data_IF_381968702983
#
_entry.id   IF_381968702983
#
_cell.length_a   1.000
_cell.length_b   1.000
_cell.length_c   1.000
_cell.angle_alpha   90.00
_cell.angle_beta   90.00
_cell.angle_gamma   90.00
#
_symmetry.space_group_name_H-M   'P 1'
#
loop_
_entity.id
_entity.type
_entity.pdbx_description
1 polymer ?
#
# COMPACT_ATOMS: atom_id res chain seq x y z
N UNK A 1 4.48 8.14 2.64
CA UNK A 1 2.97 8.32 2.85
C UNK A 1 2.59 7.00 2.23
N UNK A 2 1.03 6.86 1.77
CA UNK A 2 0.69 6.03 1.23
C UNK A 2 -0.90 5.75 1.05
N UNK A 3 -1.55 5.24 0.77
CA UNK A 3 -3.06 4.57 1.20
C UNK A 3 -2.98 3.23 1.45
N UNK A 4 -3.35 3.02 2.36
CA UNK A 4 -3.64 1.64 2.87
C UNK A 4 -5.65 1.15 3.21
N UNK A 5 -5.21 0.51 2.63
CA UNK A 5 -6.76 -1.05 2.28
C UNK A 5 -6.79 -2.32 2.92
N UNK A 6 -7.64 -2.26 3.71
CA UNK A 6 -7.97 -3.11 4.67
C UNK A 6 -9.12 -4.16 5.11
N UNK A 7 -9.47 -5.23 4.45
CA UNK A 7 -10.37 -5.97 5.77
C UNK A 7 -10.58 -5.98 7.08
N UNK A 8 -11.56 -5.40 7.65
CA UNK A 8 -11.08 -5.50 9.66
C UNK A 8 -11.31 -7.26 9.50
N UNK A 9 -12.46 -7.97 9.46
CA UNK A 9 -12.50 -9.14 9.76
C UNK A 9 -10.81 -9.88 9.51
N UNK A 10 -10.41 -9.61 8.84
CA UNK A 10 -9.08 -10.51 8.45
C UNK A 10 -8.04 -10.09 9.16
N UNK A 11 -7.89 -8.84 9.05
CA UNK A 11 -6.82 -7.51 9.33
C UNK A 11 -6.76 -7.92 10.65
N UNK A 12 -7.80 -8.04 11.48
CA UNK A 12 -7.93 -7.64 13.26
C UNK A 12 -7.60 -9.42 13.20
N UNK A 13 -7.86 -10.37 12.84
CA UNK A 13 -7.42 -12.06 13.62
C UNK A 13 -6.12 -11.98 12.66
N UNK A 14 -5.39 -11.95 11.88
CA UNK A 14 -4.07 -12.27 11.39
C UNK A 14 -3.37 -11.08 12.33
N UNK A 15 -3.51 -9.77 12.93
CA UNK A 15 -2.91 -9.34 13.84
C UNK A 15 -3.46 -10.18 15.24
N UNK A 16 -4.29 -10.32 16.02
CA UNK A 16 -4.42 -10.22 17.08
C UNK A 16 -3.36 -12.30 16.76
N UNK A 17 -3.48 -13.26 16.30
CA UNK A 17 -2.86 -13.98 15.85
C UNK A 17 -0.97 -14.29 15.83
N UNK A 18 -0.89 -13.09 14.84
CA UNK A 18 0.80 -12.64 14.71
C UNK A 18 1.59 -11.21 15.55
N UNK A 19 1.08 -10.60 16.09
CA UNK A 19 1.66 -9.36 16.62
C UNK A 19 2.00 -9.87 17.82
N UNK A 20 1.98 -10.70 18.54
CA UNK A 20 3.11 -11.19 19.60
C UNK A 20 4.30 -11.50 19.26
N UNK A 21 4.25 -12.72 18.08
CA UNK A 21 5.60 -13.00 17.40
C UNK A 21 6.33 -11.39 16.86
N UNK A 22 5.71 -10.70 16.04
CA UNK A 22 5.99 -10.23 15.64
C UNK A 22 6.67 -8.62 16.32
N UNK A 23 6.24 -8.39 17.19
CA UNK A 23 7.24 -7.59 18.36
C UNK A 23 8.08 -8.25 19.09
N UNK A 24 8.05 -9.37 19.69
CA UNK A 24 8.90 -10.35 19.93
C UNK A 24 10.49 -10.18 18.67
N UNK A 25 10.16 -10.67 17.34
CA UNK A 25 11.03 -10.58 16.32
C UNK A 25 11.74 -8.99 16.20
N UNK A 26 10.83 -8.44 16.24
CA UNK A 26 11.48 -6.54 16.51
C UNK A 26 12.31 -6.54 17.76
N UNK A 27 12.23 -7.02 18.57
CA UNK A 27 12.77 -6.99 19.78
C UNK A 27 13.87 -7.65 19.89
N UNK A 28 14.35 -8.66 19.09
CA UNK A 28 15.27 -9.71 18.81
C UNK A 28 16.01 -8.79 18.11
N UNK A 29 15.29 -8.06 16.62
CA UNK A 29 16.55 -7.55 15.64
C UNK A 29 17.39 -6.22 16.67
N UNK A 30 16.10 -5.76 17.33
CA UNK A 30 16.58 -4.32 17.76
C UNK A 30 17.72 -4.98 19.33
N UNK A 31 17.91 -5.53 19.44
CA UNK A 31 18.84 -6.37 20.32
C UNK A 31 20.19 -7.23 20.05
N UNK A 32 20.23 -7.59 18.69
CA UNK A 32 20.84 -7.75 17.86
C UNK A 32 22.56 -7.48 18.01
N UNK A 33 23.74 -7.95 18.16
CA UNK A 33 24.80 -7.45 18.07
C UNK A 33 25.81 -7.64 17.20
N UNK A 34 25.46 -8.35 16.10
CA UNK A 34 26.29 -8.64 14.74
C UNK A 34 25.06 -7.97 13.93
N UNK A 35 25.78 -7.95 12.54
CA UNK A 35 24.58 -7.87 11.44
C UNK A 35 24.09 -8.94 10.85
N UNK A 36 24.49 -10.29 11.31
CA UNK A 36 24.55 -11.75 10.94
C UNK A 36 22.66 -12.02 11.57
N UNK A 37 22.95 -11.79 12.73
CA UNK A 37 21.90 -11.81 14.01
C UNK A 37 20.85 -10.79 13.56
N UNK A 38 21.23 -9.56 12.95
CA UNK A 38 20.13 -8.64 12.99
C UNK A 38 19.50 -8.93 11.61
N UNK A 39 20.18 -9.63 10.90
CA UNK A 39 19.29 -9.75 9.38
C UNK A 39 18.82 -11.32 9.24
N UNK A 40 18.85 -11.73 10.38
CA UNK A 40 18.40 -13.09 10.84
C UNK A 40 16.91 -13.19 11.07
N UNK A 41 17.47 -11.76 11.94
CA UNK A 41 15.84 -11.59 12.99
C UNK A 41 14.84 -10.64 12.21
N UNK A 42 15.56 -9.67 11.27
CA UNK A 42 15.29 -9.13 10.21
C UNK A 42 14.19 -9.51 9.18
N UNK A 43 14.69 -11.12 8.53
CA UNK A 43 14.06 -11.66 8.33
C UNK A 43 12.93 -12.48 8.64
N UNK A 44 12.44 -12.88 10.04
CA UNK A 44 11.72 -13.00 10.73
C UNK A 44 10.64 -12.08 10.88
N UNK A 45 10.81 -10.60 10.89
CA UNK A 45 10.07 -9.81 11.17
C UNK A 45 9.09 -9.10 9.95
N UNK A 46 10.23 -9.56 8.34
CA UNK A 46 9.24 -9.90 7.15
C UNK A 46 8.01 -10.37 7.50
N UNK A 47 8.78 -11.43 7.12
CA UNK A 47 7.78 -12.56 7.35
C UNK A 47 6.41 -12.98 7.91
N UNK A 48 6.96 -12.24 9.37
CA UNK A 48 5.65 -11.98 10.09
C UNK A 48 4.83 -10.67 9.68
N UNK A 49 5.61 -9.92 9.37
CA UNK A 49 4.74 -8.78 8.42
C UNK A 49 4.03 -9.19 7.10
N UNK A 50 4.52 -10.13 6.88
CA UNK A 50 3.83 -10.36 5.29
C UNK A 50 2.37 -11.36 5.55
N UNK A 51 2.77 -11.86 6.59
CA UNK A 51 1.52 -12.99 7.13
C UNK A 51 0.57 -11.70 7.92
N UNK A 52 0.56 -10.64 8.62
CA UNK A 52 -0.45 -9.74 8.50
C UNK A 52 -0.78 -9.01 7.84
N UNK A 53 -0.08 -8.47 6.64
CA UNK A 53 -0.64 -7.96 5.63
C UNK A 53 -0.66 -8.53 4.20
N UNK A 54 -1.20 -9.78 4.88
CA UNK A 54 -1.58 -10.80 3.52
C UNK A 54 -2.82 -10.04 2.33
N UNK A 55 -2.18 -10.22 1.09
CA UNK A 55 -2.61 -10.04 -0.06
C UNK A 55 -4.76 -9.94 0.18
N UNK A 56 -4.89 -11.06 0.43
CA UNK A 56 -6.27 -11.42 0.97
C UNK A 56 -6.90 -10.21 1.85
N UNK A 57 -6.13 -9.71 2.52
CA UNK A 57 -7.04 -8.68 3.52
C UNK A 57 -6.75 -7.39 3.69
N UNK A 58 -5.55 -6.96 3.15
CA UNK A 58 -4.55 -5.85 3.05
C UNK A 58 -4.24 -5.56 1.71
N UNK A 59 -3.85 -4.12 1.15
CA UNK A 59 -3.12 -3.44 0.31
C UNK A 59 -2.33 -2.52 0.36
N UNK A 60 -1.38 -2.38 0.26
CA UNK A 60 -1.01 -0.88 0.43
C UNK A 60 -0.17 -0.31 -1.16
N UNK A 61 -0.89 1.27 -1.17
CA UNK A 61 -0.57 2.22 -2.39
C UNK A 61 0.27 3.16 -2.06
N UNK A 62 1.93 3.09 -2.37
CA UNK A 62 2.42 4.56 -1.92
C UNK A 62 2.46 5.51 -2.25
N UNK A 63 2.24 6.73 -1.98
CA UNK A 63 2.25 8.47 -2.64
C UNK A 63 4.15 8.46 -3.02
N UNK A 64 3.92 7.14 -4.15
CA UNK A 64 5.58 7.72 -4.98
C UNK A 64 5.48 6.97 -6.14
N UNK A 65 6.66 7.42 -6.59
CA UNK A 65 6.99 6.29 -7.78
C UNK A 65 6.55 5.05 -8.43
N UNK A 66 6.01 4.33 -7.40
CA UNK A 66 5.30 2.70 -7.18
C UNK A 66 4.16 2.89 -6.92
N UNK A 67 3.07 4.05 -6.95
CA UNK A 67 2.02 4.13 -6.74
C UNK A 67 1.18 3.64 -8.05
N UNK A 68 0.17 2.95 -7.87
CA UNK A 68 -0.50 1.89 -8.43
C UNK A 68 -1.39 2.85 -9.07
N UNK A 69 -2.32 3.56 -8.54
CA UNK A 69 -3.40 4.42 -9.18
C UNK A 69 -2.97 5.37 -9.83
N UNK A 70 -2.13 6.12 -9.22
CA UNK A 70 -1.29 6.96 -10.47
C UNK A 70 -0.78 6.48 -11.76
N UNK A 71 -0.33 5.31 -11.61
CA UNK A 71 -0.17 4.41 -13.22
C UNK A 71 -1.40 4.16 -13.77
N UNK A 72 -2.76 4.13 -13.03
CA UNK A 72 -3.56 3.78 -13.70
C UNK A 72 -4.62 5.23 -13.79
N UNK A 73 -3.88 6.17 -13.83
CA UNK A 73 -4.51 7.75 -14.17
C UNK A 73 -5.40 7.95 -12.70
N UNK A 74 -5.70 6.91 -12.07
CA UNK A 74 -6.56 7.35 -10.89
C UNK A 74 -5.67 8.34 -9.84
N UNK A 75 -6.67 8.91 -9.07
CA UNK A 75 -6.12 8.98 -7.15
C UNK A 75 -6.85 8.88 -6.17
N UNK A 76 -6.54 8.87 -5.41
CA UNK A 76 -6.78 7.97 -4.21
C UNK A 76 -7.80 9.07 -3.29
N UNK A 77 -7.61 10.35 -3.44
CA UNK A 77 -7.49 11.53 -3.22
C UNK A 77 -9.00 12.06 -3.65
N UNK A 78 -8.92 12.47 -5.06
CA UNK A 78 -9.76 12.98 -5.98
C UNK A 78 -10.82 11.36 -6.12
N UNK A 79 -10.35 10.42 -6.33
CA UNK A 79 -11.45 9.64 -7.15
C UNK A 79 -12.00 8.70 -6.28
N UNK A 80 -11.68 8.34 -5.18
CA UNK A 80 -11.45 7.61 -3.99
C UNK A 80 -12.17 8.10 -2.85
N UNK A 81 -11.77 8.60 -2.05
CA UNK A 81 -11.94 9.85 -1.12
C UNK A 81 -13.24 10.45 -0.83
N UNK A 82 -14.02 10.68 -1.98
CA UNK A 82 -15.12 11.30 -1.72
C UNK A 82 -15.91 10.57 -1.90
N UNK A 83 -15.48 8.83 -2.22
CA UNK A 83 -16.65 8.19 -2.15
C UNK A 83 -16.45 6.59 -0.73
N UNK A 84 -16.12 7.50 0.08
CA UNK A 84 -15.30 7.07 1.57
C UNK A 84 -16.75 7.20 2.57
N UNK A 85 -17.27 6.63 3.22
CA UNK A 85 -18.47 6.55 4.03
C UNK A 85 -17.21 7.71 5.44
N UNK A 86 -17.99 8.11 6.34
CA UNK A 86 -17.50 8.35 7.55
C UNK A 86 -16.39 7.91 8.44
N UNK A 87 -16.54 6.65 8.52
CA UNK A 87 -15.61 5.85 9.18
C UNK A 87 -14.54 5.35 8.46
N UNK A 88 -14.46 5.95 7.21
CA UNK A 88 -13.44 5.74 6.07
C UNK A 88 -13.34 4.62 5.06
N UNK A 89 -14.30 3.84 5.53
CA UNK A 89 -15.10 2.39 4.53
C UNK A 89 -15.35 3.13 3.53
N UNK A 90 -15.11 1.55 2.08
CA UNK A 90 -15.83 1.72 1.01
C UNK A 90 -17.15 1.24 0.79
N UNK A 91 -17.73 1.82 0.62
CA UNK A 91 -19.07 1.15 0.19
C UNK A 91 -18.99 0.21 -0.89
N UNK A 92 -20.00 -1.04 -0.75
CA UNK A 92 -19.34 -2.54 -1.58
C UNK A 92 -19.68 -1.83 -3.27
N UNK A 93 -20.89 -0.98 -3.74
CA UNK A 93 -21.13 -0.25 -4.46
C UNK A 93 -19.85 0.83 -5.24
N UNK A 94 -19.33 1.03 -4.39
CA UNK A 94 -17.66 1.59 -5.05
C UNK A 94 -16.63 0.91 -4.81
N UNK A 95 -16.68 0.23 -4.30
CA UNK A 95 -15.67 -1.47 -4.45
C UNK A 95 -16.22 -1.60 -5.69
N UNK A 96 -16.85 -2.09 -5.96
CA UNK A 96 -17.46 -2.30 -7.61
C UNK A 96 -17.30 -1.52 -8.46
N UNK A 97 -17.29 -0.10 -8.52
CA UNK A 97 -16.63 0.64 -9.47
C UNK A 97 -15.36 0.82 -9.46
N UNK A 98 -14.60 0.66 -8.09
CA UNK A 98 -13.05 0.68 -8.46
C UNK A 98 -12.63 -0.44 -9.10
N UNK A 99 -13.19 -2.02 -8.62
CA UNK A 99 -12.80 -2.56 -9.39
C UNK A 99 -12.99 -3.01 -10.91
N UNK A 100 -14.25 -1.76 -11.39
CA UNK A 100 -14.25 -2.06 -12.90
C UNK A 100 -13.33 -0.90 -13.04
N UNK A 101 -13.09 0.09 -12.84
CA UNK A 101 -11.99 1.15 -13.20
C UNK A 101 -10.87 0.19 -12.97
N UNK A 102 -10.15 -0.60 -11.97
CA UNK A 102 -8.71 -1.31 -12.09
C UNK A 102 -8.39 -2.16 -13.25
N UNK A 103 -9.85 -2.99 -13.71
CA UNK A 103 -9.49 -3.81 -14.43
C UNK A 103 -9.71 -3.48 -16.07
N UNK A 104 -10.55 -2.16 -16.49
CA UNK A 104 -10.60 -1.36 -17.31
C UNK A 104 -9.22 -0.54 -17.84
N UNK A 105 -8.89 -0.35 -16.85
CA UNK A 105 -7.52 0.84 -17.27
C UNK A 105 -5.87 0.14 -17.48
N UNK A 106 -5.18 0.81 -18.60
CA UNK A 106 -4.07 0.46 -18.72
C UNK A 106 -3.27 1.05 -17.79
N UNK A 107 -1.71 0.03 -17.64
CA UNK A 107 -0.89 0.66 -17.13
C UNK A 107 -0.59 2.37 -17.59
N UNK A 108 0.05 3.24 -17.30
CA UNK A 108 0.19 4.52 -18.11
C UNK A 108 1.41 5.04 -18.29
N UNK A 109 2.41 4.10 -17.57
CA UNK A 109 4.05 4.79 -17.00
C UNK A 109 4.19 5.89 -17.07
N UNK A 110 3.73 6.26 -16.15
CA UNK A 110 3.50 8.19 -15.99
C UNK A 110 4.74 8.10 -15.69
N UNK A 111 5.19 9.16 -16.57
CA UNK A 111 6.58 10.12 -15.87
C UNK A 111 6.78 11.11 -15.23
N UNK A 112 5.63 11.87 -14.92
CA UNK A 112 5.60 13.18 -13.97
C UNK A 112 4.44 12.75 -12.88
N UNK A 113 4.76 13.91 -11.81
CA UNK A 113 4.02 13.39 -10.38
C UNK A 113 2.90 13.14 -10.79
N UNK A 114 2.14 13.19 -9.54
CA UNK A 114 0.69 13.39 -9.00
C UNK A 114 1.10 14.50 -8.56
N UNK A 115 -0.18 15.16 -8.39
CA UNK A 115 -0.62 15.95 -6.87
C UNK A 115 -0.43 15.51 -5.39
N UNK A 116 -0.66 14.35 -5.56
CA UNK A 116 -0.74 13.39 -4.53
C UNK A 116 0.71 13.12 -3.53
N UNK A 117 1.56 12.87 -5.26
CA UNK A 117 2.43 12.46 -4.79
C UNK A 117 3.90 13.39 -4.70
N UNK A 118 3.20 14.82 -5.31
CA UNK A 118 4.10 15.96 -5.03
C UNK A 118 3.72 16.72 -3.67
N UNK A 119 2.79 16.40 -3.59
CA UNK A 119 2.16 16.69 -1.99
C UNK A 119 2.81 15.86 -0.86
N UNK A 120 2.83 14.48 -1.05
CA UNK A 120 3.22 13.72 -0.42
C UNK A 120 5.13 14.00 -0.05
N UNK A 121 5.53 13.66 -1.46
CA UNK A 121 7.12 14.82 -1.04
C UNK A 121 7.62 15.81 -0.18
N UNK A 122 6.55 16.63 -0.06
CA UNK A 122 6.76 17.75 0.68
C UNK A 122 6.73 17.88 1.95
N UNK A 123 5.74 17.07 2.10
CA UNK A 123 5.58 16.54 3.79
C UNK A 123 6.29 15.56 4.53
N UNK A 124 6.73 14.74 3.59
CA UNK A 124 8.18 14.16 4.12
C UNK A 124 8.91 14.89 4.32
N UNK A 125 9.33 15.83 3.33
CA UNK A 125 10.85 16.74 3.80
C UNK A 125 10.24 17.29 4.60
N UNK A 126 9.18 17.90 5.16
CA UNK A 126 8.90 18.45 6.53
C UNK A 126 9.22 17.95 7.56
N UNK A 127 8.80 16.77 7.64
CA UNK A 127 8.63 15.67 8.87
C UNK A 127 10.00 14.53 9.04
N UNK A 128 11.35 14.87 7.66
CA UNK A 128 12.54 14.29 8.10
C UNK A 128 13.50 15.05 8.67
N UNK A 129 12.70 16.20 8.74
CA UNK A 129 13.84 17.86 9.65
C UNK A 129 15.25 17.57 8.94
N UNK A 130 15.39 16.78 7.37
CA UNK A 130 17.12 16.41 6.84
C UNK A 130 16.75 17.85 5.78
N UNK A 131 17.16 18.80 5.89
CA UNK A 131 17.82 19.92 5.03
C UNK A 131 17.91 19.32 3.22
N UNK A 132 18.32 17.99 3.47
CA UNK A 132 18.77 17.24 2.29
C UNK A 132 17.59 16.35 1.76
N UNK A 133 16.33 15.84 1.97
CA UNK A 133 15.30 15.05 1.26
C UNK A 133 14.73 16.13 -0.04
N UNK A 134 15.06 15.78 -1.02
CA UNK A 134 14.87 16.16 -2.75
C UNK A 134 13.16 16.48 -1.67
N UNK A 135 12.48 17.49 -1.76
CA UNK A 135 11.03 17.95 -2.21
C UNK A 135 10.59 17.49 -3.52
N UNK A 136 10.80 17.14 -4.16
CA UNK A 136 10.55 16.46 -5.68
C UNK A 136 10.22 15.28 -5.70
N UNK A 137 9.06 15.07 -5.92
CA UNK A 137 8.44 13.70 -5.88
C UNK A 137 8.78 12.80 -7.14
N UNK A 138 9.21 11.58 -6.46
CA UNK A 138 9.72 10.40 -7.26
C UNK A 138 8.85 9.94 -8.52
N UNK A 139 9.15 9.69 -9.72
CA UNK A 139 9.01 8.92 -10.69
C UNK A 139 9.33 8.33 -11.42
N UNK A 140 9.57 7.48 -11.58
CA UNK A 140 10.22 6.36 -12.99
C UNK A 140 9.86 7.26 -14.52
N UNK A 141 11.58 7.53 -14.54
CA UNK A 141 11.59 8.21 -16.08
C UNK A 141 11.64 7.29 -17.12
N UNK A 142 11.99 6.07 -16.94
CA UNK A 142 12.21 4.77 -18.03
C UNK A 142 11.53 3.59 -16.94
N UNK A 143 10.93 2.92 -17.85
CA UNK A 143 10.50 1.64 -17.32
C UNK A 143 11.18 0.33 -18.11
N UNK A 144 11.70 -0.88 -16.92
CA UNK A 144 11.89 -2.20 -17.35
C UNK A 144 10.87 -2.51 -17.59
N UNK A 145 11.21 -3.99 -18.24
CA UNK A 145 10.00 -5.41 -18.04
C UNK A 145 9.78 -5.27 -16.81
N UNK A 146 10.74 -5.33 -16.03
CA UNK A 146 10.74 -5.90 -14.99
C UNK A 146 9.74 -5.26 -13.92
N UNK A 147 9.79 -3.64 -14.19
CA UNK A 147 8.73 -2.93 -13.85
C UNK A 147 7.46 -2.64 -14.00
N UNK A 148 7.38 -2.81 -15.28
CA UNK A 148 6.00 -3.41 -15.55
C UNK A 148 5.38 -4.41 -14.94
N UNK A 149 5.96 -6.10 -15.24
CA UNK A 149 5.35 -6.99 -14.60
C UNK A 149 5.55 -6.28 -12.88
N UNK A 150 5.81 -5.87 -12.03
CA UNK A 150 6.02 -5.52 -10.95
C UNK A 150 4.52 -4.88 -10.96
N UNK A 151 3.90 -3.72 -11.49
CA UNK A 151 2.94 -3.18 -11.51
C UNK A 151 1.55 -4.24 -11.57
N UNK A 152 2.19 -5.38 -12.79
CA UNK A 152 1.16 -6.05 -13.47
C UNK A 152 0.61 -6.96 -12.29
N UNK A 153 1.51 -7.47 -11.68
CA UNK A 153 1.49 -8.25 -10.27
C UNK A 153 0.59 -7.44 -9.29
N UNK A 154 0.89 -6.24 -8.95
CA UNK A 154 0.29 -4.79 -8.01
C UNK A 154 -1.05 -5.08 -8.39
N UNK A 155 -1.21 -4.59 -9.82
CA UNK A 155 -2.81 -4.94 -10.58
C UNK A 155 -3.80 -5.89 -10.13
N UNK A 156 -3.31 -7.28 -10.25
CA UNK A 156 -3.58 -8.45 -10.39
C UNK A 156 -4.03 -8.59 -8.43
N UNK A 157 -3.34 -8.03 -7.42
CA UNK A 157 -3.03 -8.07 -6.22
C UNK A 157 -4.23 -7.45 -5.50
N UNK A 158 -4.47 -5.93 -6.30
CA UNK A 158 -5.79 -4.87 -5.86
C UNK A 158 -6.64 -5.79 -6.27
N UNK A 159 -6.83 -6.33 -7.41
CA UNK A 159 -7.95 -6.99 -8.11
C UNK A 159 -8.58 -8.21 -7.48
N UNK A 160 -7.61 -9.10 -6.98
CA UNK A 160 -7.88 -9.99 -6.00
C UNK A 160 -8.27 -9.40 -4.28
N UNK A 161 -8.20 -8.61 -3.95
CA UNK A 161 -8.34 -7.64 -2.98
C UNK A 161 -10.17 -7.22 -2.94
N UNK A 162 -10.27 -6.37 -4.25
CA UNK A 162 -11.46 -6.14 -4.21
C UNK A 162 -12.75 -7.33 -4.30
N UNK A 163 -12.50 -8.15 -5.09
CA UNK A 163 -13.07 -9.25 -5.26
C UNK A 163 -13.40 -9.99 -4.38
N UNK A 164 -12.33 -10.24 -3.42
CA UNK A 164 -12.81 -10.91 -2.15
C UNK A 164 -13.45 -9.99 -1.02
N UNK A 165 -13.36 -8.68 -0.89
CA UNK A 165 -14.53 -7.60 -0.75
C UNK A 165 -15.77 -7.98 -0.67
N UNK A 166 -15.83 -7.86 -1.92
CA UNK A 166 -17.61 -8.57 -2.75
C UNK A 166 -17.48 -9.84 -2.04
N UNK A 167 -17.03 -10.74 -2.42
CA UNK A 167 -17.17 -12.48 -2.13
C UNK A 167 -17.94 -12.15 -0.53
N UNK A 168 -16.88 -11.64 0.41
CA UNK A 168 -17.50 -11.67 1.74
C UNK A 168 -18.81 -10.76 2.11
N UNK A 169 -18.98 -9.79 1.49
CA UNK A 169 -19.73 -8.72 1.30
C UNK A 169 -19.26 -7.15 2.96
N UNK A 170 -18.06 -7.12 2.71
CA UNK A 170 -17.74 -6.53 3.47
C UNK A 170 -16.62 -5.48 3.23
N UNK A 171 -17.06 -4.41 3.84
CA UNK A 171 -16.82 -3.04 3.42
C UNK A 171 -14.84 -2.63 3.83
N UNK A 172 -13.88 -2.49 2.70
CA UNK A 172 -12.40 -2.24 2.98
C UNK A 172 -12.54 -0.80 3.81
N UNK A 173 -11.69 -0.95 4.63
CA UNK A 173 -11.97 0.30 5.06
C UNK A 173 -10.38 1.50 4.32
N UNK A 174 -10.15 2.02 4.15
CA UNK A 174 -9.45 3.03 3.30
C UNK A 174 -8.06 4.20 4.35
N UNK A 175 -7.41 3.64 5.01
CA UNK A 175 -6.30 5.00 5.44
C UNK A 175 -5.60 5.50 4.71
N UNK A 176 -5.96 6.91 4.02
CA UNK A 176 -5.37 7.69 2.82
C UNK A 176 -4.47 8.79 3.67
#
# INVERSE_FOLDING_TARGET
MGADLYLRSNYDRLQQQHQRGFELAVAKRDKAKTSSEHDQAQREVSRLFDLTHSPECYHRDPYNKWGLLAQLGLSWWRDVAPRLEEDDSLPLDDVSWLLGEVRSRRLTCQPEPTEEQSMAAEVMAQVSGQKHTSTRAETLQTYSAEDVQWFVSRKAALIRFLETALELGEKPVCSL
#
